data_IF_859129463777
#
_entry.id   IF_859129463777
#
_cell.length_a   1.000
_cell.length_b   1.000
_cell.length_c   1.000
_cell.angle_alpha   90.00
_cell.angle_beta   90.00
_cell.angle_gamma   90.00
#
_symmetry.space_group_name_H-M   'P 1'
#
loop_
_entity.id
_entity.type
_entity.pdbx_description
1 polymer ?
#
# COMPACT_ATOMS: atom_id res chain seq x y z
N UNK A 1 4.19 -0.58 38.45
CA UNK A 1 3.05 -0.12 37.58
C UNK A 1 3.87 0.46 36.11
N UNK A 2 3.44 -0.64 35.05
CA UNK A 2 3.42 -0.05 33.51
C UNK A 2 2.53 0.78 33.54
N UNK A 3 2.34 1.91 32.72
CA UNK A 3 1.50 2.51 31.87
C UNK A 3 0.64 1.67 31.04
N UNK A 4 -0.62 1.54 30.58
CA UNK A 4 -0.94 1.10 29.12
C UNK A 4 -0.56 1.83 28.47
N UNK A 5 0.33 1.02 27.28
CA UNK A 5 0.56 1.78 26.15
C UNK A 5 -0.80 2.01 25.37
N UNK A 6 -1.19 2.94 25.05
CA UNK A 6 -2.11 2.93 23.93
C UNK A 6 -1.73 2.67 23.33
N UNK A 7 -2.55 1.84 22.13
CA UNK A 7 -1.63 1.53 21.05
C UNK A 7 -2.08 2.59 20.07
N UNK A 8 -0.64 3.28 20.08
CA UNK A 8 -0.18 4.90 18.89
C UNK A 8 -0.76 4.02 17.64
N UNK A 9 -1.90 4.14 16.92
CA UNK A 9 -1.74 4.35 15.54
C UNK A 9 -0.06 4.15 14.71
N UNK A 10 0.08 2.97 14.49
CA UNK A 10 1.62 2.82 13.76
C UNK A 10 1.74 4.44 13.03
N UNK A 11 2.78 5.18 13.74
CA UNK A 11 2.87 6.07 12.56
C UNK A 11 3.83 5.56 11.52
N UNK A 12 4.50 4.62 11.36
CA UNK A 12 4.87 4.04 10.22
C UNK A 12 3.64 2.80 9.30
N UNK A 13 4.01 2.78 8.00
CA UNK A 13 3.28 1.51 7.78
C UNK A 13 3.94 0.52 8.26
N UNK A 14 3.54 -0.67 8.59
CA UNK A 14 4.02 -1.73 8.81
C UNK A 14 4.93 -2.59 7.21
N UNK A 15 6.30 -2.63 7.75
CA UNK A 15 6.89 -3.03 6.55
C UNK A 15 6.50 -4.52 6.23
N UNK A 16 5.83 -5.53 6.95
CA UNK A 16 4.85 -6.80 6.60
C UNK A 16 3.88 -6.14 5.32
N UNK A 17 2.84 -5.25 5.47
CA UNK A 17 1.92 -4.68 5.07
C UNK A 17 2.73 -4.37 3.30
N UNK A 18 3.53 -3.24 3.32
CA UNK A 18 4.41 -2.97 2.43
C UNK A 18 5.60 -4.01 1.65
N UNK A 19 5.66 -4.89 2.54
CA UNK A 19 6.26 -6.49 1.60
C UNK A 19 5.03 -7.20 0.88
N UNK A 20 3.89 -7.24 1.67
CA UNK A 20 2.72 -7.90 1.04
C UNK A 20 2.33 -7.28 -0.50
N UNK A 21 2.14 -5.75 -0.44
CA UNK A 21 2.14 -5.12 -1.28
C UNK A 21 2.68 -5.21 -2.62
N UNK A 22 4.24 -4.79 -2.29
CA UNK A 22 4.85 -5.53 -3.00
C UNK A 22 5.41 -5.98 -4.00
N UNK A 23 5.33 -7.49 -3.03
CA UNK A 23 5.23 -9.36 -3.53
C UNK A 23 3.98 -8.92 -4.35
N UNK A 24 2.86 -8.70 -4.24
CA UNK A 24 1.64 -8.84 -4.79
C UNK A 24 1.55 -8.06 -6.32
N UNK A 25 2.31 -6.88 -6.24
CA UNK A 25 2.12 -6.20 -7.40
C UNK A 25 3.58 -6.99 -9.16
N UNK A 26 4.35 -6.99 -7.95
CA UNK A 26 5.04 -8.08 -8.49
C UNK A 26 4.65 -9.12 -9.14
N UNK A 27 4.21 -10.07 -8.87
CA UNK A 27 3.57 -11.00 -9.37
C UNK A 27 2.83 -10.75 -10.41
N UNK A 28 1.90 -9.77 -10.48
CA UNK A 28 0.85 -9.09 -11.58
C UNK A 28 1.53 -8.83 -12.12
N UNK A 29 2.61 -7.79 -12.34
CA UNK A 29 3.53 -7.51 -13.36
C UNK A 29 4.26 -8.33 -14.13
N UNK A 30 4.86 -9.86 -13.76
CA UNK A 30 5.33 -11.08 -14.39
C UNK A 30 4.20 -11.45 -15.66
N UNK A 31 3.13 -11.05 -15.25
CA UNK A 31 1.87 -12.00 -15.85
C UNK A 31 1.33 -11.63 -17.09
N UNK A 32 2.04 -10.63 -17.53
CA UNK A 32 1.74 -9.24 -18.95
C UNK A 32 0.39 -9.39 -18.93
N UNK A 33 -0.45 -9.51 -18.67
CA UNK A 33 -1.79 -9.31 -18.90
C UNK A 33 -2.31 -7.79 -17.63
N UNK A 34 -2.64 -6.78 -18.83
CA UNK A 34 -3.43 -6.09 -17.95
C UNK A 34 -4.16 -6.42 -16.95
N UNK A 35 -4.48 -6.23 -15.17
CA UNK A 35 -4.75 -6.62 -14.91
C UNK A 35 -4.78 -5.61 -13.53
N UNK A 36 -6.24 -4.96 -12.99
CA UNK A 36 -6.68 -4.51 -11.90
C UNK A 36 -6.59 -5.42 -10.75
N UNK A 37 -6.42 -5.42 -9.85
CA UNK A 37 -6.27 -5.94 -8.31
C UNK A 37 -7.02 -5.11 -7.18
N UNK A 38 -7.99 -5.63 -6.29
CA UNK A 38 -8.20 -4.98 -5.46
C UNK A 38 -8.09 -6.05 -4.21
N UNK A 39 -6.76 -5.79 -3.29
CA UNK A 39 -6.42 -6.31 -2.04
C UNK A 39 -6.93 -5.34 -0.97
N UNK A 40 -7.90 -6.34 -0.40
CA UNK A 40 -8.95 -5.99 1.08
C UNK A 40 -7.73 -5.87 2.21
N UNK A 41 -7.09 -5.71 3.03
CA UNK A 41 -6.36 -5.90 4.08
C UNK A 41 -7.26 -5.16 5.30
N UNK A 42 -7.57 -6.67 5.77
CA UNK A 42 -8.25 -7.03 7.11
C UNK A 42 -7.21 -6.96 8.24
N UNK A 43 -6.39 -6.12 8.42
CA UNK A 43 -5.64 -5.97 9.15
C UNK A 43 -5.95 -5.06 10.26
N UNK A 44 -5.80 -5.27 11.77
CA UNK A 44 -6.24 -5.00 13.11
C UNK A 44 -5.97 -3.32 13.37
N UNK A 45 -5.37 -2.89 12.58
CA UNK A 45 -4.48 -1.36 12.63
C UNK A 45 -4.90 -0.90 11.28
N UNK A 46 -5.19 -1.59 10.17
CA UNK A 46 -5.81 -1.04 8.73
C UNK A 46 -7.08 -1.71 7.90
N UNK A 47 -8.13 -1.84 9.55
CA UNK A 47 -9.42 -2.37 8.85
C UNK A 47 -10.17 -1.66 8.10
N UNK A 48 -10.65 -2.12 6.61
CA UNK A 48 -11.46 -2.01 5.60
C UNK A 48 -9.91 -1.08 4.83
N UNK A 49 -8.62 -0.97 4.78
CA UNK A 49 -7.98 -0.69 3.63
C UNK A 49 -8.08 -1.68 2.61
N UNK A 50 -8.56 -1.01 1.30
CA UNK A 50 -8.09 -1.64 0.49
C UNK A 50 -6.77 -1.34 -0.73
N UNK A 51 -6.08 -1.77 -1.35
CA UNK A 51 -4.87 -1.22 -2.32
C UNK A 51 -5.73 -2.28 -3.71
N UNK A 52 -5.70 -0.41 -4.85
CA UNK A 52 -6.11 -1.29 -6.02
C UNK A 52 -4.67 -0.99 -6.92
N UNK A 53 -4.20 -1.95 -7.54
CA UNK A 53 -3.13 -2.42 -8.24
C UNK A 53 -3.86 -2.63 -9.80
N UNK A 54 -3.93 -1.37 -10.53
CA UNK A 54 -3.76 -1.85 -11.62
C UNK A 54 -2.94 -1.69 -12.86
N UNK A 55 -2.29 -2.98 -13.11
CA UNK A 55 -0.86 -3.09 -14.44
C UNK A 55 -1.98 -2.89 -15.89
N UNK A 56 -0.88 -1.93 -16.57
CA UNK A 56 -1.07 -1.40 -17.63
C UNK A 56 0.08 -1.77 -18.41
N UNK A 57 1.00 -2.88 -19.23
CA UNK A 57 2.20 -3.24 -19.59
C UNK A 57 2.93 -3.23 -18.65
N UNK A 58 4.20 -2.48 -18.94
CA UNK A 58 4.85 -2.07 -18.01
C UNK A 58 4.95 -0.66 -16.98
N UNK A 59 3.80 -0.57 -16.77
CA UNK A 59 3.60 0.62 -16.40
C UNK A 59 2.20 0.28 -14.98
N UNK A 60 2.39 0.42 -13.63
CA UNK A 60 1.41 0.25 -12.46
C UNK A 60 1.21 1.15 -11.95
N UNK A 61 0.02 1.44 -11.59
CA UNK A 61 -1.03 2.51 -11.15
C UNK A 61 -1.03 2.12 -10.11
N UNK A 62 -1.04 2.39 -8.55
CA UNK A 62 -1.25 2.27 -7.56
C UNK A 62 -2.28 2.88 -6.43
N UNK A 63 -3.55 2.65 -6.39
CA UNK A 63 -4.80 3.25 -5.35
C UNK A 63 -4.81 2.88 -4.32
N UNK A 64 -4.67 3.22 -3.27
CA UNK A 64 -4.46 3.37 -1.77
C UNK A 64 -5.80 3.64 -1.27
N UNK A 65 -7.20 3.00 -0.81
CA UNK A 65 -8.43 3.63 -0.56
C UNK A 65 -8.00 3.08 0.67
N UNK A 66 -7.88 4.37 2.09
CA UNK A 66 -7.97 4.04 3.33
C UNK A 66 -9.52 4.86 4.42
N UNK A 67 -9.74 3.81 5.09
CA UNK A 67 -10.54 4.22 6.11
C UNK A 67 -10.86 5.11 6.59
N UNK A 68 -9.80 5.81 7.05
CA UNK A 68 -9.23 7.35 8.02
C UNK A 68 -8.41 8.24 7.25
N UNK A 69 -8.69 9.62 7.69
CA UNK A 69 -7.83 10.64 7.10
C UNK A 69 -6.31 10.40 7.91
N UNK A 70 -5.96 9.97 8.90
CA UNK A 70 -5.15 9.70 9.99
C UNK A 70 -4.43 8.46 8.81
N UNK A 71 -5.09 7.51 8.52
CA UNK A 71 -4.33 6.53 7.57
C UNK A 71 -3.79 6.74 6.62
N UNK A 72 -4.62 8.01 5.61
CA UNK A 72 -4.59 9.01 4.59
C UNK A 72 -3.11 9.51 4.61
N UNK A 73 -2.82 10.26 5.94
CA UNK A 73 -1.64 11.02 6.03
C UNK A 73 -0.21 10.82 6.33
N UNK A 74 -0.60 9.41 6.71
CA UNK A 74 0.33 8.51 6.89
C UNK A 74 0.90 7.81 6.11
N UNK A 75 0.05 7.51 4.96
CA UNK A 75 0.48 6.53 3.55
C UNK A 75 0.70 7.89 2.44
N UNK A 76 0.21 9.02 2.77
CA UNK A 76 0.60 10.07 1.90
C UNK A 76 2.41 10.38 2.08
N UNK A 77 2.56 10.40 3.74
CA UNK A 77 4.40 10.64 4.29
C UNK A 77 5.26 9.67 4.05
N UNK A 78 4.14 8.28 3.98
CA UNK A 78 5.13 6.81 3.64
C UNK A 78 4.98 6.92 2.20
N UNK A 79 4.74 7.49 1.07
CA UNK A 79 4.32 7.49 -0.45
C UNK A 79 5.81 7.22 -0.66
N UNK A 80 6.53 7.86 -0.79
CA UNK A 80 8.29 7.99 -1.38
C UNK A 80 8.52 6.58 -1.45
N UNK A 81 8.65 6.37 0.23
CA UNK A 81 9.18 5.02 0.92
C UNK A 81 8.56 4.02 -0.19
N UNK A 82 7.27 3.94 0.15
CA UNK A 82 6.70 3.00 -0.72
C UNK A 82 6.62 2.67 -2.17
N UNK A 83 6.80 4.24 -3.43
CA UNK A 83 7.92 4.18 -4.06
C UNK A 83 9.16 3.87 -4.43
N UNK A 84 9.92 4.24 -3.87
CA UNK A 84 11.05 3.73 -3.36
C UNK A 84 11.48 2.26 -3.40
N UNK A 85 10.49 1.68 -2.13
CA UNK A 85 10.75 0.07 -2.08
C UNK A 85 10.21 -0.68 -3.08
N UNK A 86 8.89 0.01 -3.86
CA UNK A 86 8.47 -0.63 -5.25
C UNK A 86 9.51 -0.59 -6.56
N UNK A 87 10.32 0.51 -6.76
CA UNK A 87 11.10 0.88 -7.31
C UNK A 87 12.16 -0.06 -7.50
N UNK A 88 12.80 -0.67 -6.17
CA UNK A 88 13.77 -1.48 -5.65
C UNK A 88 13.21 -2.88 -6.05
N UNK A 89 12.15 -2.66 -6.25
CA UNK A 89 11.81 -4.27 -6.64
C UNK A 89 11.48 -4.34 -8.01
N UNK A 90 12.21 -3.62 -8.71
CA UNK A 90 11.77 -3.44 -10.14
C UNK A 90 9.99 -3.03 -10.85
N UNK A 91 9.24 -3.02 -9.87
CA UNK A 91 8.15 -2.62 -10.11
C UNK A 91 8.48 -0.90 -10.56
N UNK A 92 7.91 -0.27 -11.61
CA UNK A 92 7.30 1.03 -12.22
C UNK A 92 6.56 1.28 -11.98
N UNK A 93 6.40 2.07 -11.18
CA UNK A 93 5.08 2.69 -10.62
C UNK A 93 5.27 4.25 -11.05
N UNK A 94 4.01 3.89 -12.10
CA UNK A 94 3.70 5.08 -12.72
C UNK A 94 2.70 6.45 -11.82
N UNK A 95 2.03 5.97 -11.11
CA UNK A 95 1.47 6.70 -10.26
C UNK A 95 0.78 6.20 -8.88
N UNK A 96 0.98 6.67 -8.03
CA UNK A 96 0.19 6.56 -6.37
C UNK A 96 -0.63 7.68 -5.99
N UNK A 97 -2.21 6.99 -5.77
CA UNK A 97 -3.21 7.45 -5.44
C UNK A 97 -3.33 6.92 -4.08
N UNK A 98 -3.79 8.37 -3.31
CA UNK A 98 -4.54 7.75 -2.01
C UNK A 98 -5.72 8.77 -1.58
N UNK A 99 -6.66 7.84 -1.42
CA UNK A 99 -8.42 7.91 -1.54
C UNK A 99 -8.90 7.86 -0.32
N UNK A 100 -8.89 8.88 0.43
CA UNK A 100 -10.06 8.57 1.64
C UNK A 100 -11.75 8.10 1.64
N UNK A 101 -12.27 6.88 1.95
CA UNK A 101 -13.34 6.39 1.98
C UNK A 101 -14.49 6.61 3.07
#
# INVERSE_FOLDING_TARGET
MTPPEAPAAPRELPKALLDQIVQSVTIIQKGDLQKEIQIDFHDKIFHGLKLKVTSQGQEVSVEFLVPNRTVEETFKQERENIALALGEKGVDVRSIDVTCM
#
